data_IF_105055231508
#
_entry.id   IF_105055231508
#
_cell.length_a   1.000
_cell.length_b   1.000
_cell.length_c   1.000
_cell.angle_alpha   90.00
_cell.angle_beta   90.00
_cell.angle_gamma   90.00
#
_symmetry.space_group_name_H-M   'P 1'
#
loop_
_entity.id
_entity.type
_entity.pdbx_description
1 polymer ?
#
# COMPACT_ATOMS: atom_id res chain seq x y z
N UNK A 1 2.77 -6.63 22.82
CA UNK A 1 4.04 -5.65 22.35
C UNK A 1 4.84 -5.07 23.75
N UNK A 2 3.84 -4.61 24.65
CA UNK A 2 5.06 -4.00 25.85
C UNK A 2 5.91 -4.19 26.50
N UNK A 3 5.14 -5.70 27.08
CA UNK A 3 5.44 -7.24 27.56
C UNK A 3 6.99 -7.87 26.59
N UNK A 4 6.70 -8.16 25.48
CA UNK A 4 7.86 -8.43 24.83
C UNK A 4 8.76 -7.84 24.33
N UNK A 5 8.71 -6.50 24.33
CA UNK A 5 9.87 -5.33 24.13
C UNK A 5 10.33 -4.96 25.57
N UNK A 6 9.95 -5.25 26.56
CA UNK A 6 10.67 -5.35 28.10
C UNK A 6 11.59 -6.99 28.15
N UNK A 7 11.12 -7.84 27.30
CA UNK A 7 11.73 -9.24 27.84
C UNK A 7 12.63 -9.30 26.73
N UNK A 8 12.86 -8.75 25.71
CA UNK A 8 13.49 -8.67 24.57
C UNK A 8 14.95 -8.86 24.95
N UNK A 9 16.20 -9.48 24.57
CA UNK A 9 17.24 -9.89 24.46
C UNK A 9 18.19 -8.68 23.53
N UNK A 10 17.55 -9.06 22.54
CA UNK A 10 17.37 -8.41 20.75
C UNK A 10 16.61 -7.76 19.82
N UNK A 11 16.98 -6.20 20.34
CA UNK A 11 15.92 -5.43 18.59
C UNK A 11 16.56 -5.30 17.97
N UNK A 12 15.71 -5.57 17.12
CA UNK A 12 16.22 -5.18 15.43
C UNK A 12 14.80 -4.28 14.81
N UNK A 13 15.29 -3.99 13.43
CA UNK A 13 14.72 -2.99 13.27
C UNK A 13 15.24 -1.88 12.11
N UNK A 14 14.44 -0.75 12.07
CA UNK A 14 15.15 0.40 11.30
C UNK A 14 15.26 1.41 12.04
N UNK A 15 16.71 2.16 12.10
CA UNK A 15 17.43 2.86 13.25
C UNK A 15 15.76 3.76 14.29
N UNK A 16 15.36 4.36 13.01
CA UNK A 16 14.21 5.12 13.95
C UNK A 16 13.28 4.35 14.76
N UNK A 17 12.45 3.30 14.63
CA UNK A 17 11.80 1.77 15.11
C UNK A 17 12.75 1.70 15.93
N UNK A 18 14.07 1.28 16.14
CA UNK A 18 14.41 0.69 17.44
C UNK A 18 14.31 1.92 18.08
N UNK A 19 15.26 3.27 18.49
CA UNK A 19 15.42 4.26 18.90
C UNK A 19 14.07 4.74 19.14
N UNK A 20 12.97 4.99 18.79
CA UNK A 20 11.84 4.65 19.93
C UNK A 20 11.19 3.94 20.59
N UNK A 21 11.82 3.04 20.95
CA UNK A 21 11.03 1.58 21.99
C UNK A 21 12.41 1.15 22.31
N UNK A 22 13.58 1.42 22.66
CA UNK A 22 14.92 0.64 22.93
C UNK A 22 15.06 1.10 24.59
N UNK A 23 15.11 -0.46 25.14
CA UNK A 23 15.04 -0.03 26.76
C UNK A 23 16.96 0.01 27.11
N UNK A 24 16.83 0.36 27.93
CA UNK A 24 18.98 -0.11 29.03
C UNK A 24 18.55 -1.08 29.02
N UNK A 25 20.26 -1.73 28.42
CA UNK A 25 20.55 -3.54 28.41
C UNK A 25 20.50 -3.99 27.30
N UNK A 26 19.31 -3.71 26.28
CA UNK A 26 19.11 -4.76 25.39
C UNK A 26 20.45 -4.03 23.73
N UNK A 27 21.03 -5.05 23.46
CA UNK A 27 21.26 -5.06 22.20
C UNK A 27 20.42 -4.73 21.11
N UNK A 28 21.32 -4.32 20.03
CA UNK A 28 20.65 -3.66 18.66
C UNK A 28 21.05 -4.03 17.56
N UNK A 29 20.53 -4.67 16.68
CA UNK A 29 20.82 -4.35 15.57
C UNK A 29 20.11 -3.54 14.54
N UNK A 30 20.36 -2.86 13.61
CA UNK A 30 19.69 -1.91 13.25
C UNK A 30 19.90 -2.67 11.49
N UNK A 31 18.84 -2.86 11.23
CA UNK A 31 18.54 -3.46 9.72
C UNK A 31 17.42 -3.58 9.73
N UNK A 32 17.00 -4.18 8.02
CA UNK A 32 15.59 -3.34 7.94
C UNK A 32 15.40 -4.51 6.50
N UNK A 33 16.73 -4.91 6.00
CA UNK A 33 16.28 -6.14 4.81
C UNK A 33 16.28 -7.39 5.43
N UNK A 34 15.53 -8.52 4.76
CA UNK A 34 14.99 -9.29 5.74
C UNK A 34 16.01 -10.36 5.26
N UNK A 35 16.41 -10.34 4.23
CA UNK A 35 17.96 -11.69 4.72
C UNK A 35 19.07 -11.40 5.51
N UNK A 36 19.27 -10.23 5.54
CA UNK A 36 20.63 -9.85 6.47
C UNK A 36 19.87 -9.68 8.04
N UNK A 37 18.93 -9.98 8.35
CA UNK A 37 18.21 -10.01 9.52
C UNK A 37 18.00 -11.44 9.63
N UNK A 38 17.87 -12.64 8.97
CA UNK A 38 17.96 -13.84 8.91
C UNK A 38 19.04 -14.21 9.41
N UNK A 39 20.13 -13.83 8.53
CA UNK A 39 21.56 -14.27 8.52
C UNK A 39 22.41 -13.60 9.89
N UNK A 40 21.77 -13.02 10.15
CA UNK A 40 22.06 -12.07 11.44
C UNK A 40 21.98 -13.09 12.98
N UNK A 41 20.44 -13.46 12.53
CA UNK A 41 19.73 -14.06 13.97
C UNK A 41 20.67 -15.30 13.28
N UNK A 42 20.76 -15.92 12.72
CA UNK A 42 21.71 -17.29 12.65
C UNK A 42 22.60 -17.50 13.26
N UNK A 43 23.57 -16.45 12.74
CA UNK A 43 24.95 -16.21 13.66
C UNK A 43 24.79 -16.30 14.86
N UNK A 44 23.75 -15.90 15.48
CA UNK A 44 23.74 -15.12 16.86
C UNK A 44 22.86 -16.16 17.94
N UNK A 45 23.01 -17.41 17.62
CA UNK A 45 21.79 -18.05 19.02
C UNK A 45 22.21 -17.87 19.99
N UNK A 46 23.05 -17.30 20.99
CA UNK A 46 22.94 -16.71 22.28
C UNK A 46 22.17 -15.96 22.39
N UNK A 47 20.44 -15.52 21.97
CA UNK A 47 19.96 -14.35 22.10
C UNK A 47 18.53 -15.50 21.98
N UNK A 48 17.92 -15.68 23.06
CA UNK A 48 16.64 -16.26 23.28
C UNK A 48 15.51 -15.62 23.06
N UNK A 49 15.45 -14.38 23.24
CA UNK A 49 14.21 -13.25 23.17
C UNK A 49 14.48 -12.49 22.02
N UNK A 50 14.13 -12.39 20.50
CA UNK A 50 14.66 -11.63 19.63
C UNK A 50 13.14 -10.58 19.52
N UNK A 51 12.91 -9.41 19.04
CA UNK A 51 11.94 -8.55 18.93
C UNK A 51 12.45 -7.64 17.50
N UNK A 52 11.82 -7.97 16.36
CA UNK A 52 11.70 -7.15 15.15
C UNK A 52 10.91 -6.04 15.33
N UNK A 53 11.44 -4.80 15.52
CA UNK A 53 10.28 -3.89 15.46
C UNK A 53 10.03 -3.32 13.67
N UNK A 54 8.94 -3.16 13.46
CA UNK A 54 8.00 -2.82 12.03
C UNK A 54 7.35 -1.90 12.19
N UNK A 55 7.05 -1.08 11.36
CA UNK A 55 6.59 0.17 10.85
C UNK A 55 4.78 -0.08 10.67
N UNK A 56 3.74 -0.02 11.76
CA UNK A 56 2.55 -0.32 11.17
C UNK A 56 1.70 -1.29 11.32
N UNK A 57 0.83 -1.78 10.82
CA UNK A 57 0.52 -3.15 10.67
C UNK A 57 1.11 -4.04 9.63
N UNK A 58 0.96 -5.61 10.83
CA UNK A 58 1.80 -6.07 9.19
C UNK A 58 1.05 -6.56 8.31
N UNK A 59 0.06 -6.46 8.27
CA UNK A 59 -1.41 -6.63 7.03
C UNK A 59 -0.92 -5.71 5.79
N UNK A 60 -0.41 -4.29 6.72
CA UNK A 60 -0.77 -3.34 5.72
C UNK A 60 0.20 -2.50 4.87
N UNK A 61 0.93 -2.79 3.96
CA UNK A 61 2.09 -2.51 3.47
C UNK A 61 3.89 -2.36 3.84
N UNK A 62 3.40 -3.32 4.97
CA UNK A 62 5.04 -3.29 6.04
C UNK A 62 5.90 -4.67 5.50
N UNK A 63 7.30 -4.29 5.87
CA UNK A 63 8.02 -5.00 5.46
C UNK A 63 7.78 -6.85 6.15
N UNK A 64 6.87 -7.08 6.72
CA UNK A 64 6.82 -8.43 7.58
C UNK A 64 6.78 -9.08 6.70
N UNK A 65 5.57 -9.33 5.94
CA UNK A 65 5.48 -10.24 5.08
C UNK A 65 6.31 -10.59 4.40
N UNK A 66 7.31 -9.96 3.71
CA UNK A 66 8.97 -10.58 3.28
C UNK A 66 9.92 -11.13 4.18
N UNK A 67 9.76 -10.67 5.26
CA UNK A 67 10.04 -11.15 6.46
C UNK A 67 10.06 -12.38 6.54
N UNK A 68 8.66 -12.29 7.27
CA UNK A 68 8.23 -13.73 7.64
C UNK A 68 8.47 -14.78 6.53
N UNK A 69 8.08 -14.54 4.81
CA UNK A 69 8.77 -15.46 3.69
C UNK A 69 9.80 -15.87 4.26
N UNK A 70 10.70 -15.14 4.40
CA UNK A 70 12.54 -15.78 4.69
C UNK A 70 12.33 -16.34 6.06
N UNK A 71 11.85 -16.24 7.19
CA UNK A 71 12.30 -16.76 8.32
C UNK A 71 11.85 -18.36 8.21
N UNK A 72 10.33 -18.73 7.00
CA UNK A 72 9.54 -19.40 7.01
C UNK A 72 10.26 -20.25 6.15
N UNK A 73 11.24 -20.35 5.21
CA UNK A 73 11.58 -20.64 4.25
C UNK A 73 12.12 -22.17 4.39
N UNK A 74 13.51 -22.12 5.56
CA UNK A 74 13.78 -23.39 6.02
C UNK A 74 13.16 -24.02 6.89
N UNK A 75 11.84 -23.73 7.51
CA UNK A 75 11.10 -24.69 8.79
C UNK A 75 9.96 -24.79 8.10
N UNK A 76 10.20 -26.30 8.08
CA UNK A 76 8.85 -26.90 7.50
C UNK A 76 8.05 -27.81 9.27
N UNK A 77 8.62 -26.68 10.19
CA UNK A 77 8.16 -26.70 11.68
C UNK A 77 8.17 -25.35 12.12
N UNK A 78 7.72 -24.65 11.43
CA UNK A 78 7.91 -23.28 12.24
C UNK A 78 5.78 -22.91 12.29
N UNK A 79 5.63 -22.90 13.57
CA UNK A 79 3.87 -22.84 13.80
C UNK A 79 3.97 -21.59 14.32
N UNK A 80 3.49 -20.47 12.87
CA UNK A 80 2.78 -19.25 13.41
C UNK A 80 1.50 -19.09 14.14
N UNK A 81 1.91 -19.17 16.00
CA UNK A 81 0.99 -18.99 16.83
C UNK A 81 0.23 -17.97 16.92
N UNK A 82 -1.34 -17.85 16.56
CA UNK A 82 -2.27 -16.65 16.89
C UNK A 82 -2.38 -17.34 17.96
N UNK A 83 -2.24 -16.16 18.85
CA UNK A 83 -2.88 -16.29 20.07
C UNK A 83 -4.12 -16.40 20.25
N UNK A 84 -4.94 -17.11 20.03
CA UNK A 84 -6.46 -17.82 20.89
C UNK A 84 -6.16 -17.97 22.27
N UNK A 85 -6.64 -17.16 23.28
CA UNK A 85 -6.21 -17.17 24.78
C UNK A 85 -6.97 -18.89 25.00
N UNK A 86 -5.77 -19.93 24.89
CA UNK A 86 -6.45 -21.16 25.62
C UNK A 86 -4.89 -21.43 26.26
N UNK A 87 -4.88 -21.24 27.59
CA UNK A 87 -3.63 -22.80 28.02
C UNK A 87 -3.57 -23.69 27.61
N UNK A 88 -2.62 -24.42 26.91
CA UNK A 88 -2.00 -25.39 26.97
C UNK A 88 -1.03 -26.25 27.78
N UNK A 89 -1.88 -26.97 28.57
CA UNK A 89 -0.80 -28.09 29.95
C UNK A 89 0.63 -28.56 29.37
N UNK A 90 1.31 -28.38 30.53
CA UNK A 90 2.64 -28.97 30.26
C UNK A 90 3.41 -30.01 29.76
N UNK A 91 1.86 -31.00 29.44
CA UNK A 91 2.54 -32.61 29.19
C UNK A 91 2.83 -33.03 27.70
N UNK A 92 2.31 -31.79 26.83
CA UNK A 92 3.35 -32.28 25.41
C UNK A 92 4.60 -31.92 24.52
N UNK A 93 5.41 -31.69 25.82
CA UNK A 93 7.07 -31.46 24.99
C UNK A 93 7.54 -32.52 24.33
N UNK A 94 7.69 -33.08 23.49
CA UNK A 94 8.42 -34.22 22.92
C UNK A 94 9.78 -33.37 22.85
N UNK A 95 10.41 -34.84 23.49
CA UNK A 95 12.47 -34.00 23.42
C UNK A 95 12.72 -34.60 22.08
N UNK A 96 12.49 -34.28 21.19
CA UNK A 96 13.48 -34.64 20.36
C UNK A 96 13.30 -33.56 18.82
N UNK A 97 13.07 -32.21 19.14
CA UNK A 97 13.55 -30.90 18.15
C UNK A 97 14.14 -30.28 18.21
N UNK A 98 15.57 -30.52 17.46
CA UNK A 98 16.25 -29.18 17.23
C UNK A 98 15.61 -28.25 16.80
N UNK A 99 15.95 -26.79 17.42
CA UNK A 99 15.79 -25.45 16.89
C UNK A 99 14.03 -25.08 16.67
N UNK A 100 13.09 -25.59 17.78
CA UNK A 100 12.04 -25.03 17.49
C UNK A 100 12.01 -23.43 17.89
N UNK A 101 12.31 -22.86 16.70
CA UNK A 101 12.10 -21.05 16.54
C UNK A 101 10.80 -20.62 16.43
N UNK A 102 9.72 -20.39 17.75
CA UNK A 102 8.57 -19.63 17.88
C UNK A 102 8.46 -18.41 16.89
N UNK A 103 7.52 -18.22 16.29
CA UNK A 103 7.01 -16.34 15.52
C UNK A 103 5.81 -16.29 16.15
N UNK A 104 6.00 -15.37 17.42
CA UNK A 104 5.01 -14.56 17.79
C UNK A 104 4.51 -12.86 16.62
N UNK A 105 3.49 -12.93 16.07
CA UNK A 105 3.20 -11.98 15.33
C UNK A 105 2.35 -11.09 16.19
N UNK A 106 2.55 -9.94 16.40
CA UNK A 106 1.57 -8.72 17.11
C UNK A 106 1.10 -7.73 16.63
N UNK A 107 0.38 -7.37 16.81
CA UNK A 107 -0.55 -6.34 15.25
C UNK A 107 -0.08 -4.91 15.95
N UNK A 108 0.18 -3.75 15.08
CA UNK A 108 0.18 -2.46 14.96
C UNK A 108 -1.12 -1.55 14.62
N UNK A 109 -0.94 -0.63 14.84
CA UNK A 109 -1.90 0.51 14.34
C UNK A 109 -1.60 0.84 12.80
N UNK A 110 -1.73 0.50 12.14
CA UNK A 110 -2.05 0.91 10.25
C UNK A 110 -2.12 2.72 10.18
N UNK A 111 -1.47 2.97 9.51
CA UNK A 111 -1.35 4.52 8.88
C UNK A 111 -2.86 4.68 8.57
N UNK A 112 -3.61 3.74 7.70
CA UNK A 112 -4.94 4.19 7.42
C UNK A 112 -5.64 4.22 8.71
N UNK A 113 -5.72 3.50 9.45
CA UNK A 113 -6.46 3.40 10.67
C UNK A 113 -6.64 4.75 11.24
N UNK A 114 -4.81 4.74 12.07
CA UNK A 114 -4.66 6.14 12.96
C UNK A 114 -4.90 7.31 12.23
N UNK A 115 -4.71 7.86 11.02
CA UNK A 115 -5.00 8.93 9.72
C UNK A 115 -6.35 8.86 10.03
N UNK A 116 -7.45 7.98 9.03
CA UNK A 116 -8.83 8.11 9.09
C UNK A 116 -9.55 8.61 10.66
N UNK A 117 -8.80 7.86 11.68
CA UNK A 117 -9.50 8.26 13.11
C UNK A 117 -9.36 9.74 13.53
N UNK A 118 -8.28 10.23 13.15
CA UNK A 118 -7.79 11.26 13.19
C UNK A 118 -8.43 12.58 12.36
N UNK A 119 -9.13 12.48 11.20
CA UNK A 119 -9.70 13.42 10.68
C UNK A 119 -11.90 12.78 10.62
N UNK A 120 -11.41 12.04 11.23
CA UNK A 120 -12.86 11.44 11.61
C UNK A 120 -13.99 10.78 10.54
N UNK A 121 -12.93 9.79 9.18
CA UNK A 121 -13.48 9.67 8.13
C UNK A 121 -13.75 7.69 8.32
N UNK A 122 -14.62 7.44 7.73
CA UNK A 122 -14.74 5.78 8.14
C UNK A 122 -13.62 5.36 6.90
N UNK A 123 -12.84 4.14 7.10
CA UNK A 123 -12.15 3.92 5.82
C UNK A 123 -12.58 2.22 5.39
N UNK A 124 -13.20 1.90 5.80
CA UNK A 124 -14.63 0.84 5.20
C UNK A 124 -14.44 0.42 3.69
N UNK A 125 -15.21 2.27 3.41
CA UNK A 125 -15.71 2.31 2.06
C UNK A 125 -14.50 3.38 1.00
N UNK A 126 -13.38 3.44 1.61
CA UNK A 126 -12.30 4.00 0.92
C UNK A 126 -11.36 2.74 0.17
N UNK A 127 -11.46 3.89 -0.78
CA UNK A 127 -10.68 2.88 -1.65
C UNK A 127 -8.92 2.91 -1.44
N UNK A 128 -8.37 1.88 -0.85
CA UNK A 128 -6.99 2.07 -0.45
C UNK A 128 -5.92 2.05 -1.11
N UNK A 129 -4.57 2.24 -2.01
CA UNK A 129 -3.79 2.56 -2.78
C UNK A 129 -2.67 2.89 -1.71
N UNK A 130 -1.25 2.11 -2.45
CA UNK A 130 0.10 2.69 -1.97
C UNK A 130 0.60 3.31 -3.59
N UNK A 131 0.90 4.09 -3.66
CA UNK A 131 1.71 5.35 -4.98
C UNK A 131 3.56 5.03 -3.84
N UNK A 132 4.01 4.49 -2.67
CA UNK A 132 4.99 3.91 -2.23
C UNK A 132 5.82 3.28 -3.37
N UNK A 133 6.78 3.39 -4.16
CA UNK A 133 7.31 2.90 -4.70
C UNK A 133 6.72 2.17 -5.91
N UNK A 134 5.76 1.88 -6.25
CA UNK A 134 4.93 1.00 -7.28
C UNK A 134 4.61 2.43 -8.29
N UNK A 135 4.49 1.96 -9.85
CA UNK A 135 3.58 2.79 -10.28
C UNK A 135 2.12 2.83 -10.32
N UNK A 136 1.27 3.41 -9.77
CA UNK A 136 -0.01 3.53 -9.01
C UNK A 136 -0.60 4.89 -10.37
N UNK A 137 -1.85 4.74 -10.50
CA UNK A 137 -2.69 5.54 -11.11
C UNK A 137 -3.87 6.31 -10.27
N UNK A 138 -3.34 6.70 -9.43
CA UNK A 138 -3.82 6.89 -8.46
C UNK A 138 -5.15 8.11 -9.05
N UNK A 139 -4.91 8.77 -9.48
CA UNK A 139 -5.96 9.78 -10.40
C UNK A 139 -7.05 9.38 -11.11
N UNK A 140 -6.79 7.96 -11.60
CA UNK A 140 -7.93 7.13 -11.66
C UNK A 140 -8.48 6.52 -10.73
N UNK A 141 -7.93 6.34 -9.87
CA UNK A 141 -9.09 6.11 -8.49
C UNK A 141 -9.24 6.78 -7.82
N UNK A 142 -9.01 8.50 -8.03
CA UNK A 142 -9.73 9.23 -7.60
C UNK A 142 -11.17 9.51 -8.48
N UNK A 143 -10.61 9.70 -9.71
CA UNK A 143 -12.04 9.70 -10.49
C UNK A 143 -12.95 9.20 -10.34
N UNK A 144 -13.09 7.84 -10.19
CA UNK A 144 -13.76 7.02 -9.65
C UNK A 144 -14.54 6.26 -8.38
N UNK A 145 -13.79 6.90 -7.57
CA UNK A 145 -13.93 6.39 -5.63
C UNK A 145 -14.30 8.02 -5.61
N UNK A 146 -15.19 8.08 -4.48
CA UNK A 146 -15.72 9.37 -3.12
C UNK A 146 -14.40 9.19 -2.66
N UNK A 147 -13.62 8.34 -1.71
CA UNK A 147 -12.74 8.20 -0.93
C UNK A 147 -11.71 7.78 -1.79
N UNK A 148 -10.50 8.21 -1.44
CA UNK A 148 -9.38 7.45 -2.15
C UNK A 148 -7.98 7.42 -0.67
N UNK A 149 -7.97 6.53 0.35
CA UNK A 149 -6.63 6.66 0.90
C UNK A 149 -5.17 6.68 0.31
N UNK A 150 -3.99 6.97 0.16
CA UNK A 150 -2.62 6.30 -0.39
C UNK A 150 -1.83 6.91 0.31
N UNK A 151 -0.78 6.12 0.40
CA UNK A 151 0.80 6.41 1.27
C UNK A 151 1.52 6.77 -0.01
N UNK A 152 2.17 8.47 0.18
CA UNK A 152 2.94 9.06 -0.38
C UNK A 152 4.73 8.52 -0.18
N UNK A 153 5.38 8.61 -0.96
CA UNK A 153 6.95 8.50 -0.40
C UNK A 153 7.63 9.46 -0.58
N UNK A 154 7.74 10.62 -1.27
CA UNK A 154 8.42 11.50 -1.90
C UNK A 154 8.05 13.01 -1.33
N UNK A 155 8.77 14.19 -1.04
CA UNK A 155 8.61 15.24 -0.21
C UNK A 155 7.38 16.06 -1.40
N UNK A 156 7.89 16.17 -2.35
CA UNK A 156 6.88 16.71 -3.28
C UNK A 156 5.26 15.57 -3.82
N UNK A 157 5.18 14.74 -3.65
CA UNK A 157 4.75 13.68 -3.80
C UNK A 157 2.95 14.36 -3.55
N UNK A 158 2.58 15.27 -2.65
CA UNK A 158 1.42 16.13 -2.48
C UNK A 158 1.29 16.60 -3.10
N UNK A 159 2.30 17.78 -3.76
CA UNK A 159 2.13 18.83 -4.74
C UNK A 159 2.16 17.90 -6.37
N UNK A 160 2.95 16.64 -6.63
CA UNK A 160 2.64 16.11 -7.37
C UNK A 160 0.95 15.16 -8.18
N UNK A 161 0.86 15.12 -6.59
CA UNK A 161 -1.06 14.71 -7.31
C UNK A 161 -1.75 15.84 -7.32
N UNK A 162 -1.69 16.84 -6.37
CA UNK A 162 -2.68 18.15 -6.69
C UNK A 162 -2.48 18.83 -8.14
N UNK A 163 -1.14 18.62 -8.51
CA UNK A 163 -0.97 19.65 -10.06
C UNK A 163 -1.50 18.43 -11.45
N UNK A 164 -1.60 17.18 -10.73
CA UNK A 164 -2.34 16.25 -11.77
C UNK A 164 -3.98 16.25 -11.43
N UNK A 165 -4.26 16.50 -10.37
CA UNK A 165 -5.57 16.82 -10.06
C UNK A 165 -6.37 17.73 -10.44
N UNK A 166 -5.39 19.26 -10.54
CA UNK A 166 -5.89 20.26 -11.33
C UNK A 166 -5.91 20.21 -12.81
N UNK A 167 -4.28 19.87 -13.62
CA UNK A 167 -4.84 19.36 -14.47
C UNK A 167 -5.74 18.38 -15.27
N UNK A 168 -6.99 17.31 -14.65
CA UNK A 168 -7.76 16.81 -14.86
C UNK A 168 -8.87 17.45 -14.24
N UNK A 169 -9.18 18.38 -14.11
CA UNK A 169 -10.28 19.24 -13.89
C UNK A 169 -10.98 19.14 -12.34
N UNK A 170 -9.94 18.29 -11.66
CA UNK A 170 -10.23 18.20 -10.22
C UNK A 170 -9.92 18.60 -9.11
N UNK A 171 -9.31 19.82 -9.67
CA UNK A 171 -8.79 21.16 -8.74
C UNK A 171 -9.11 21.33 -7.36
N UNK A 172 -10.95 20.96 -7.59
CA UNK A 172 -12.06 21.23 -5.97
C UNK A 172 -11.87 19.95 -5.25
N UNK A 173 -10.89 18.65 -5.80
CA UNK A 173 -10.78 17.39 -4.54
C UNK A 173 -10.05 17.84 -3.26
N UNK A 174 -10.86 17.50 -2.05
CA UNK A 174 -10.58 17.71 -0.98
C UNK A 174 -9.16 16.92 -0.24
N UNK A 175 -7.90 17.27 -0.44
CA UNK A 175 -7.20 16.54 0.04
C UNK A 175 -6.93 16.75 1.79
N UNK A 176 -7.03 15.69 2.58
CA UNK A 176 -6.57 15.32 3.79
C UNK A 176 -5.45 15.17 3.59
N UNK A 177 -4.28 15.46 4.48
CA UNK A 177 -3.01 15.59 4.34
C UNK A 177 -2.39 15.06 5.77
N UNK A 178 -1.57 13.75 6.19
CA UNK A 178 -1.46 13.30 7.24
C UNK A 178 0.32 13.23 6.84
N UNK A 179 1.78 13.85 7.57
CA UNK A 179 2.36 13.96 7.94
C UNK A 179 3.45 13.43 9.23
N UNK A 180 4.47 12.64 8.89
CA UNK A 180 4.66 12.00 10.30
C UNK A 180 3.61 11.56 11.32
N UNK A 181 3.00 10.57 10.86
CA UNK A 181 2.13 10.32 12.05
C UNK A 181 2.35 9.47 13.33
N UNK A 182 1.92 9.68 14.24
CA UNK A 182 2.56 9.46 15.68
C UNK A 182 3.68 9.83 15.77
N UNK A 183 4.10 10.78 15.43
CA UNK A 183 5.73 11.07 15.61
C UNK A 183 5.35 13.27 16.71
N UNK A 184 5.98 13.18 16.98
CA UNK A 184 6.07 14.74 17.74
C UNK A 184 6.22 16.30 16.63
N UNK A 185 6.11 15.85 15.92
CA UNK A 185 6.20 16.63 14.30
C UNK A 185 5.30 16.26 13.50
N UNK A 186 4.17 15.57 14.13
CA UNK A 186 3.09 15.01 13.36
C UNK A 186 2.19 16.79 13.10
N UNK A 187 1.41 16.72 11.34
CA UNK A 187 0.87 17.55 11.33
C UNK A 187 -0.54 17.03 10.04
N UNK A 188 -1.34 17.17 10.98
CA UNK A 188 -3.01 16.61 10.18
C UNK A 188 -3.24 18.20 9.53
N UNK A 189 -3.70 18.05 8.15
CA UNK A 189 -4.24 19.50 7.30
C UNK A 189 -5.06 18.77 6.52
N UNK A 190 -6.31 19.83 6.17
CA UNK A 190 -7.04 19.57 4.82
C UNK A 190 -7.12 20.93 4.07
N UNK A 191 -6.93 20.47 2.60
CA UNK A 191 -7.26 21.88 1.54
C UNK A 191 -7.83 21.13 -0.05
N UNK A 192 -8.27 22.06 -0.74
CA UNK A 192 -8.37 21.47 -1.61
C UNK A 192 -6.95 21.74 -2.78
N UNK A 193 -7.38 20.48 -3.73
CA UNK A 193 -6.02 19.96 -4.53
C UNK A 193 -5.28 21.09 -5.29
N UNK A 194 -6.64 22.40 -5.79
CA UNK A 194 -5.64 23.71 -6.25
C UNK A 194 -4.69 24.58 -5.26
N UNK A 195 -4.49 24.04 -4.21
CA UNK A 195 -3.98 25.31 -2.96
C UNK A 195 -2.61 24.20 -2.66
N UNK A 196 -2.78 23.03 -3.44
CA UNK A 196 -1.23 22.67 -2.70
C UNK A 196 -0.30 22.37 -3.99
N UNK A 197 -0.51 22.44 -4.95
CA UNK A 197 0.06 22.31 -6.23
C UNK A 197 1.63 22.84 -6.22
N UNK A 198 1.85 23.83 -5.09
CA UNK A 198 3.59 24.09 -4.56
C UNK A 198 3.87 23.47 -3.44
N UNK A 199 2.94 23.09 -2.74
CA UNK A 199 3.01 22.24 -1.28
C UNK A 199 4.50 21.25 -1.14
N UNK A 200 5.46 22.06 -0.21
CA UNK A 200 6.83 21.06 -0.11
C UNK A 200 6.59 20.04 1.53
N UNK A 201 6.26 19.40 1.46
CA UNK A 201 5.86 18.30 2.65
C UNK A 201 7.03 16.98 2.85
N UNK A 202 6.50 16.31 3.50
CA UNK A 202 7.45 15.43 4.60
C UNK A 202 7.50 14.29 3.56
N UNK A 203 8.62 13.52 3.69
CA UNK A 203 8.27 12.56 2.61
C UNK A 203 7.59 10.98 3.19
N UNK A 204 7.62 11.18 4.84
CA UNK A 204 6.66 10.09 5.32
C UNK A 204 4.65 10.34 5.59
N UNK A 205 3.98 10.78 4.04
CA UNK A 205 3.13 11.47 3.94
C UNK A 205 2.45 10.38 3.56
N UNK A 206 0.94 10.54 4.03
CA UNK A 206 -0.46 9.63 3.51
C UNK A 206 -1.59 10.98 3.20
N UNK A 207 -2.12 10.67 2.25
CA UNK A 207 -3.50 11.19 1.44
C UNK A 207 -4.91 10.26 1.98
N UNK A 208 -5.65 11.36 2.86
CA UNK A 208 -7.17 10.96 1.67
C UNK A 208 -7.67 12.04 1.25
N UNK A 209 -7.80 11.27 -0.66
CA UNK A 209 -8.71 12.46 -1.49
C UNK A 209 -9.74 12.18 -1.00
N UNK A 210 -10.78 13.00 -0.75
CA UNK A 210 -12.44 12.97 -0.94
C UNK A 210 -12.71 13.85 -2.39
N UNK A 211 -13.79 13.18 -2.87
CA UNK A 211 -14.38 13.45 -4.35
C UNK A 211 -15.60 13.50 -4.35
N UNK A 212 -16.18 14.27 -3.85
CA UNK A 212 -18.07 14.36 -3.99
C UNK A 212 -18.68 14.10 -5.40
N UNK A 213 -17.71 14.22 -6.36
CA UNK A 213 -18.17 13.76 -7.75
C UNK A 213 -17.60 12.97 -8.27
N UNK A 214 -17.25 11.89 -7.84
CA UNK A 214 -16.35 10.72 -8.38
C UNK A 214 -17.60 10.52 -9.14
N UNK A 215 -17.01 9.99 -10.27
CA UNK A 215 -17.57 9.52 -11.68
C UNK A 215 -18.11 8.01 -11.36
N UNK A 216 -18.96 7.64 -12.30
CA UNK A 216 -19.35 6.34 -12.71
C UNK A 216 -18.73 5.22 -13.35
N UNK A 217 -17.84 4.77 -13.14
CA UNK A 217 -16.73 3.93 -14.38
C UNK A 217 -17.81 2.81 -14.78
N UNK A 218 -18.18 2.70 -16.48
CA UNK A 218 -18.97 2.08 -16.81
C UNK A 218 -18.25 0.50 -16.79
N UNK A 219 -18.80 -0.09 -16.51
CA UNK A 219 -18.36 -1.92 -16.40
C UNK A 219 -18.47 -2.15 -17.77
N UNK A 220 -19.37 -1.72 -18.52
CA UNK A 220 -19.31 -2.29 -20.10
C UNK A 220 -18.10 -1.46 -20.99
N UNK A 221 -18.07 -2.14 -22.47
CA UNK A 221 -16.97 -1.15 -23.30
C UNK A 221 -18.60 -0.58 -24.19
N UNK A 222 -17.73 -0.08 -25.38
CA UNK A 222 -19.51 0.67 -26.37
C UNK A 222 -19.57 2.04 -26.49
N UNK A 223 -17.88 2.82 -25.89
CA UNK A 223 -18.28 4.27 -26.09
C UNK A 223 -19.00 4.38 -27.60
N UNK A 224 -19.97 5.69 -27.57
CA UNK A 224 -20.94 5.82 -28.97
C UNK A 224 -19.53 6.70 -29.63
N UNK A 225 -19.85 6.55 -31.03
CA UNK A 225 -19.06 7.34 -31.62
C UNK A 225 -18.98 8.91 -31.61
N UNK A 226 -20.11 9.43 -31.52
CA UNK A 226 -19.99 10.90 -31.22
C UNK A 226 -19.60 11.29 -29.82
N UNK A 227 -19.42 10.50 -28.83
CA UNK A 227 -18.12 10.96 -28.01
C UNK A 227 -16.78 10.78 -28.11
N UNK A 228 -16.22 10.60 -29.37
CA UNK A 228 -14.86 10.72 -29.78
C UNK A 228 -14.68 11.86 -30.45
N UNK A 229 -13.23 12.64 -30.25
CA UNK A 229 -13.07 13.67 -31.23
C UNK A 229 -12.58 12.97 -32.05
N UNK A 230 -12.99 13.77 -33.61
CA UNK A 230 -12.82 13.03 -34.18
C UNK A 230 -12.04 14.14 -35.87
N UNK A 231 -10.65 13.03 -35.90
CA UNK A 231 -10.18 13.52 -36.70
C UNK A 231 -10.01 12.97 -38.22
N UNK A 232 -9.27 13.52 -39.04
CA UNK A 232 -9.07 12.66 -40.90
C UNK A 232 -9.33 11.45 -41.12
N UNK A 233 -8.59 10.65 -39.48
CA UNK A 233 -8.69 9.22 -40.43
C UNK A 233 -10.20 8.50 -39.82
N UNK A 234 -10.02 7.29 -40.34
CA UNK A 234 -11.29 6.63 -40.38
C UNK A 234 -11.48 6.07 -39.29
N UNK A 235 -12.33 6.06 -38.14
CA UNK A 235 -12.87 5.35 -36.78
C UNK A 235 -13.70 3.96 -37.19
N UNK A 236 -13.22 2.72 -36.33
CA UNK A 236 -13.79 1.77 -36.18
C UNK A 236 -15.09 2.39 -35.75
N UNK A 237 -16.13 1.45 -36.01
CA UNK A 237 -17.19 1.83 -35.91
C UNK A 237 -17.58 1.23 -34.18
N UNK A 238 -18.54 1.63 -33.48
CA UNK A 238 -18.99 1.39 -32.18
C UNK A 238 -19.08 -0.01 -31.92
N UNK A 239 -20.23 -0.39 -33.23
CA UNK A 239 -20.70 -1.93 -33.16
C UNK A 239 -19.47 -2.87 -33.05
N UNK A 240 -18.47 -2.26 -34.14
CA UNK A 240 -17.33 -3.85 -34.35
C UNK A 240 -16.02 -3.68 -32.79
N UNK A 241 -16.16 -1.94 -32.65
CA UNK A 241 -15.69 -1.87 -31.27
C UNK A 241 -15.70 -2.72 -30.46
N UNK A 242 -17.09 -2.87 -30.05
CA UNK A 242 -17.64 -3.97 -28.63
C UNK A 242 -17.59 -4.75 -29.19
N UNK A 243 -18.05 -5.50 -31.02
CA UNK A 243 -17.43 -7.18 -30.98
C UNK A 243 -15.99 -7.21 -30.61
N UNK A 244 -14.91 -6.03 -30.72
CA UNK A 244 -13.79 -6.52 -30.89
C UNK A 244 -13.12 -6.71 -29.55
N UNK A 245 -13.72 -5.67 -28.77
CA UNK A 245 -13.54 -5.74 -27.14
C UNK A 245 -13.57 -6.87 -26.59
N UNK A 246 -15.27 -6.96 -26.83
CA UNK A 246 -15.45 -8.85 -26.27
C UNK A 246 -14.90 -9.61 -26.41
N UNK A 247 -14.49 -9.85 -27.72
CA UNK A 247 -13.61 -11.34 -27.95
C UNK A 247 -11.79 -11.27 -27.81
N UNK A 248 -11.53 -9.96 -27.20
CA UNK A 248 -10.18 -9.95 -26.84
C UNK A 248 -10.09 -9.95 -25.01
N UNK A 249 -11.53 -10.64 -24.86
CA UNK A 249 -11.53 -10.88 -23.33
C UNK A 249 -10.26 -10.16 -22.19
N UNK A 250 -10.07 -9.03 -22.18
CA UNK A 250 -9.22 -7.91 -21.69
C UNK A 250 -9.11 -8.28 -20.16
N UNK A 251 -8.41 -8.21 -19.09
CA UNK A 251 -8.11 -8.39 -17.94
C UNK A 251 -8.07 -6.76 -17.08
N UNK A 252 -8.40 -6.42 -16.56
CA UNK A 252 -7.86 -5.13 -15.20
C UNK A 252 -5.92 -4.98 -15.47
N UNK A 253 -5.47 -5.97 -16.01
CA UNK A 253 -3.96 -5.45 -16.02
C UNK A 253 -3.15 -6.15 -17.44
N UNK A 254 -4.12 -6.17 -18.24
CA UNK A 254 -3.92 -6.74 -19.79
C UNK A 254 -3.09 -5.64 -20.37
N UNK A 255 -1.98 -5.97 -21.10
CA UNK A 255 -0.75 -5.41 -21.90
C UNK A 255 -1.79 -5.88 -23.24
N UNK A 256 -2.23 -4.34 -23.82
CA UNK A 256 -2.48 -4.38 -25.38
C UNK A 256 -1.15 -3.74 -26.50
N UNK A 257 -1.36 -4.50 -27.30
CA UNK A 257 -1.07 -3.24 -28.52
C UNK A 257 -1.96 -3.21 -29.60
N UNK A 258 -2.67 -1.92 -30.34
CA UNK A 258 -2.77 -1.30 -31.36
C UNK A 258 -2.21 -0.89 -32.60
N UNK A 259 -1.81 -1.81 -33.58
CA UNK A 259 -0.84 -1.77 -34.36
C UNK A 259 -2.31 -1.24 -35.57
N UNK A 260 -1.64 0.02 -35.89
CA UNK A 260 -2.59 0.91 -36.75
C UNK A 260 -4.20 1.56 -36.52
N UNK A 261 -3.52 2.17 -34.94
CA UNK A 261 -5.01 2.62 -34.17
C UNK A 261 -5.80 3.93 -34.71
N UNK A 262 -4.96 4.04 -35.84
CA UNK A 262 -6.05 5.36 -36.75
C UNK A 262 -6.16 6.35 -35.03
N UNK A 263 -7.52 6.26 -35.06
CA UNK A 263 -8.36 7.95 -34.43
C UNK A 263 -8.03 7.23 -32.75
N UNK A 264 -7.55 6.16 -32.64
CA UNK A 264 -7.09 5.27 -31.39
C UNK A 264 -8.55 5.01 -30.17
N UNK A 265 -9.78 4.98 -30.96
CA UNK A 265 -10.91 4.70 -30.67
C UNK A 265 -10.75 2.91 -29.78
N UNK A 266 -10.21 2.77 -30.67
CA UNK A 266 -10.16 0.82 -29.78
C UNK A 266 -9.37 1.11 -28.79
N UNK A 267 -8.12 1.60 -29.41
CA UNK A 267 -6.84 1.87 -28.11
C UNK A 267 -7.47 2.56 -26.43
N UNK A 268 -8.19 3.67 -26.49
CA UNK A 268 -8.82 4.24 -25.56
C UNK A 268 -9.99 3.23 -24.82
N UNK A 269 -10.81 2.61 -25.61
CA UNK A 269 -11.55 2.01 -25.10
C UNK A 269 -10.54 0.09 -24.20
N UNK A 270 -9.75 -0.09 -24.52
CA UNK A 270 -8.87 -0.77 -24.24
C UNK A 270 -8.39 -0.69 -23.02
N UNK A 271 -7.76 0.25 -22.65
CA UNK A 271 -7.25 1.00 -21.58
C UNK A 271 -8.21 1.57 -20.51
N UNK A 272 -9.10 1.94 -20.84
CA UNK A 272 -10.24 1.76 -19.81
C UNK A 272 -11.23 0.86 -19.26
N UNK A 273 -10.33 -0.37 -19.93
CA UNK A 273 -10.74 -2.17 -19.66
C UNK A 273 -9.26 -2.32 -18.93
N UNK A 274 -8.34 -2.14 -19.02
CA UNK A 274 -6.98 -2.86 -18.67
C UNK A 274 -5.88 -1.68 -17.94
N UNK A 275 -7.20 -1.45 -17.07
CA UNK A 275 -6.82 0.47 -16.13
C UNK A 275 -5.22 -0.03 -15.26
N UNK A 276 -4.97 -1.33 -14.65
CA UNK A 276 -3.97 -1.66 -14.36
C UNK A 276 -2.88 -2.16 -15.08
N UNK A 277 -3.44 -2.30 -16.35
CA UNK A 277 -2.22 -2.95 -17.80
C UNK A 277 -1.98 -1.59 -18.34
N UNK A 278 -1.45 -2.06 -19.35
CA UNK A 278 -0.90 -0.87 -20.54
C UNK A 278 -1.50 -1.48 -22.20
N UNK A 279 -1.91 0.17 -22.55
CA UNK A 279 -2.14 0.08 -24.48
C UNK A 279 -1.47 1.13 -25.53
#
# INVERSE_FOLDING_TARGET
GKNSLDQADLLIGARRMVDSVKRPGQDVFVEYRSQEIRDYIDAHPEYDNIVIVLSGDVGFYSGARKLLEVLCQDSADLRVQRKNGSEKSEEERDSSAQNNTEIEIQCGISSVVYFMSQIGLSWDDAKIVSAHGRGCNLISHICYAEKVFSILGTSDGVAVLAEKLVKYGMGDVLLYVGENLSYENEKIFAKPASELTEYKGDPLSVICAVNENAGTRLETHGIRDEEFIRGKAPMTKEEVRTVSLSKLRLTADSVCYDVGAGTGSLSIEMALRAHQGQV
#
